data_IF_479353058302
#
_entry.id   IF_479353058302
#
_cell.length_a   1.000
_cell.length_b   1.000
_cell.length_c   1.000
_cell.angle_alpha   90.00
_cell.angle_beta   90.00
_cell.angle_gamma   90.00
#
_symmetry.space_group_name_H-M   'P 1'
#
loop_
_entity.id
_entity.type
_entity.pdbx_description
1 polymer ?
#
# COMPACT_ATOMS: atom_id res chain seq x y z
N UNK A 1 20.68 52.83 14.37
CA UNK A 1 20.36 54.27 14.62
C UNK A 1 19.16 54.60 15.52
N UNK A 2 18.36 53.59 16.27
CA UNK A 2 17.30 54.11 16.99
C UNK A 2 17.87 54.83 18.76
N UNK A 3 18.42 53.67 18.85
CA UNK A 3 19.41 53.82 20.07
C UNK A 3 20.42 55.67 20.03
N UNK A 4 20.59 55.95 19.30
CA UNK A 4 20.49 57.39 19.79
C UNK A 4 20.01 58.61 19.62
N UNK A 5 18.25 58.22 19.50
CA UNK A 5 17.77 59.52 19.57
C UNK A 5 17.21 59.50 20.74
N UNK A 6 16.89 58.01 21.47
CA UNK A 6 16.22 58.26 22.62
C UNK A 6 17.02 59.03 23.87
N UNK A 7 18.74 58.40 23.96
CA UNK A 7 19.46 59.66 24.54
C UNK A 7 19.74 60.92 24.50
N UNK A 8 19.41 61.31 23.38
CA UNK A 8 19.44 62.99 23.05
C UNK A 8 18.44 63.51 23.85
N UNK A 9 16.79 63.18 23.47
CA UNK A 9 15.84 63.52 23.88
C UNK A 9 15.60 63.84 25.08
N UNK A 10 16.57 62.60 26.15
CA UNK A 10 16.45 62.32 27.66
C UNK A 10 17.20 63.51 28.03
N UNK A 11 18.50 63.70 27.62
CA UNK A 11 19.30 65.20 27.68
C UNK A 11 18.98 66.58 27.80
N UNK A 12 17.66 66.69 26.38
CA UNK A 12 16.83 68.22 26.20
C UNK A 12 15.88 67.91 27.18
N UNK A 13 15.46 67.49 27.59
CA UNK A 13 13.93 67.44 28.78
C UNK A 13 14.90 67.65 30.10
N UNK A 14 16.32 67.28 30.45
CA UNK A 14 16.44 67.07 32.05
C UNK A 14 17.46 68.83 31.98
N UNK A 15 17.66 69.33 30.67
CA UNK A 15 17.67 70.94 30.65
C UNK A 15 16.74 71.63 31.17
N UNK A 16 15.67 71.68 31.05
CA UNK A 16 14.12 72.49 31.11
C UNK A 16 13.96 72.44 32.07
N UNK A 17 14.03 72.14 32.95
CA UNK A 17 13.62 71.21 34.63
C UNK A 17 14.51 71.96 35.26
N UNK A 18 15.22 72.93 35.19
CA UNK A 18 16.17 73.28 36.47
C UNK A 18 15.65 74.79 36.64
N UNK A 19 14.89 75.79 36.06
CA UNK A 19 14.26 76.96 35.25
C UNK A 19 13.22 76.90 36.58
N UNK A 20 12.61 77.28 37.74
CA UNK A 20 11.30 77.83 38.50
C UNK A 20 10.14 78.27 37.98
N UNK A 21 10.67 79.44 36.78
CA UNK A 21 9.78 80.19 35.93
C UNK A 21 9.35 79.37 34.53
N UNK A 22 9.80 78.48 34.86
CA UNK A 22 8.99 77.33 33.12
C UNK A 22 7.67 76.42 33.67
N UNK A 23 7.31 76.37 35.00
CA UNK A 23 6.36 75.39 35.50
C UNK A 23 5.16 76.58 35.63
N UNK A 24 5.02 77.39 35.27
CA UNK A 24 3.49 78.42 35.42
C UNK A 24 2.96 78.57 34.42
N UNK A 25 3.58 78.20 33.17
CA UNK A 25 3.04 78.68 31.61
C UNK A 25 2.56 77.58 30.90
N UNK A 26 2.56 76.26 31.11
CA UNK A 26 2.05 75.17 30.29
C UNK A 26 1.27 74.06 31.28
N UNK A 27 -0.29 73.89 31.35
CA UNK A 27 -0.53 72.94 31.90
C UNK A 27 -0.82 71.78 31.30
N UNK A 28 -0.56 71.66 29.91
CA UNK A 28 -0.09 70.29 29.24
C UNK A 28 1.16 69.68 30.16
N UNK A 29 2.09 70.15 30.28
CA UNK A 29 3.21 69.17 30.48
C UNK A 29 3.46 68.83 31.79
N UNK A 30 2.28 69.00 32.91
CA UNK A 30 2.04 68.65 33.77
C UNK A 30 0.96 67.17 33.74
N UNK A 31 0.44 67.39 32.47
CA UNK A 31 -0.25 66.35 32.06
C UNK A 31 -0.12 65.15 31.53
N UNK A 32 1.23 65.68 30.58
CA UNK A 32 2.77 64.73 30.28
C UNK A 32 2.99 64.05 30.79
N UNK A 33 3.80 64.26 32.18
CA UNK A 33 4.26 64.05 33.38
C UNK A 33 3.68 63.00 34.30
N UNK A 34 2.69 63.18 34.31
CA UNK A 34 1.49 62.50 34.90
C UNK A 34 1.08 60.69 34.21
N UNK A 35 0.91 61.49 32.83
CA UNK A 35 1.03 60.08 32.11
C UNK A 35 1.87 59.31 31.77
N UNK A 36 2.95 59.74 31.80
CA UNK A 36 4.58 58.43 32.08
C UNK A 36 4.69 58.44 33.55
N UNK A 37 4.25 59.02 34.25
CA UNK A 37 4.09 58.35 35.84
C UNK A 37 2.93 57.30 35.83
N UNK A 38 2.11 57.54 35.25
CA UNK A 38 0.79 56.39 35.61
C UNK A 38 1.40 55.18 34.66
N UNK A 39 2.31 55.04 33.16
CA UNK A 39 2.61 54.27 32.45
C UNK A 39 3.79 53.14 33.25
N UNK A 40 3.89 54.08 34.64
CA UNK A 40 5.22 52.95 35.19
C UNK A 40 4.54 52.12 36.69
N UNK A 41 2.43 52.44 36.29
CA UNK A 41 2.16 52.17 37.72
C UNK A 41 1.56 50.96 36.66
N UNK A 42 1.15 50.81 35.63
CA UNK A 42 0.54 49.24 34.86
C UNK A 42 1.47 48.12 34.70
N UNK A 43 2.13 47.94 36.05
CA UNK A 43 2.94 47.12 36.12
C UNK A 43 1.41 45.68 36.33
N UNK A 44 1.79 44.68 35.93
CA UNK A 44 1.40 43.65 36.39
C UNK A 44 -0.36 43.46 36.12
N UNK A 45 -1.20 43.33 34.79
CA UNK A 45 -2.06 42.47 34.22
C UNK A 45 -1.14 41.54 33.45
N UNK A 46 -0.21 40.90 33.93
CA UNK A 46 -0.26 39.54 32.96
C UNK A 46 -1.83 39.13 32.31
N UNK A 47 -2.35 38.51 31.30
CA UNK A 47 -3.04 37.73 31.00
C UNK A 47 -2.34 36.84 31.47
N UNK A 48 -3.44 35.99 32.89
CA UNK A 48 -3.40 34.36 32.67
C UNK A 48 -3.36 33.96 31.34
N UNK A 49 -2.65 33.79 30.67
CA UNK A 49 -2.87 32.32 29.72
C UNK A 49 -3.47 31.35 30.49
N UNK A 50 -4.85 31.31 30.53
CA UNK A 50 -5.20 30.25 30.87
C UNK A 50 -4.61 29.03 30.51
N UNK A 51 -3.89 28.25 30.85
CA UNK A 51 -3.01 27.09 30.56
C UNK A 51 -4.57 25.90 30.51
N UNK A 52 -4.87 26.29 28.98
CA UNK A 52 -5.36 25.14 29.13
C UNK A 52 -5.20 23.55 29.10
N UNK A 53 -6.27 23.65 30.24
CA UNK A 53 -5.84 22.31 31.08
C UNK A 53 -5.73 21.10 29.77
N UNK A 54 -4.85 20.08 29.34
CA UNK A 54 -5.32 18.79 28.56
C UNK A 54 -6.33 17.91 29.16
N UNK A 55 -7.48 17.87 28.21
CA UNK A 55 -8.54 17.20 28.03
C UNK A 55 -8.05 16.17 27.13
N UNK A 56 -8.67 14.48 27.59
CA UNK A 56 -8.20 13.45 26.61
C UNK A 56 -10.11 13.03 27.43
N UNK A 57 -10.45 12.44 26.23
CA UNK A 57 -11.49 11.37 26.69
C UNK A 57 -11.39 10.43 25.21
N UNK A 58 -12.14 9.27 25.49
CA UNK A 58 -12.14 7.51 24.87
C UNK A 58 -13.74 7.04 24.87
N UNK A 59 -13.65 6.98 24.10
CA UNK A 59 -15.39 6.74 24.22
C UNK A 59 -15.79 5.52 24.77
N UNK A 60 -15.04 4.57 24.18
CA UNK A 60 -15.00 2.91 24.90
C UNK A 60 -12.95 2.54 25.47
N UNK A 61 -13.18 1.48 26.54
CA UNK A 61 -12.02 0.78 26.62
C UNK A 61 -11.38 -0.31 26.09
N UNK A 62 -13.00 -1.51 26.16
CA UNK A 62 -12.98 -2.38 25.14
C UNK A 62 -13.61 -2.24 23.51
N UNK A 63 -12.83 -2.54 22.54
CA UNK A 63 -13.55 -2.46 21.08
C UNK A 63 -13.63 -4.21 20.43
N UNK A 64 -14.12 -4.24 19.90
CA UNK A 64 -14.08 -5.15 18.42
C UNK A 64 -14.34 -4.86 17.41
N UNK A 65 -12.96 -4.76 16.97
CA UNK A 65 -12.47 -4.17 15.63
C UNK A 65 -12.97 -5.89 14.14
N UNK A 66 -13.60 -5.35 12.94
CA UNK A 66 -13.26 -6.89 11.98
C UNK A 66 -12.04 -6.66 11.74
N UNK A 67 -11.60 -8.24 11.25
CA UNK A 67 -10.50 -8.76 10.63
C UNK A 67 -10.22 -8.51 9.54
N UNK A 68 -9.37 -7.73 9.14
CA UNK A 68 -8.80 -7.15 7.68
C UNK A 68 -9.95 -5.72 7.07
N UNK A 69 -10.14 -5.01 8.44
CA UNK A 69 -11.36 -4.14 7.85
C UNK A 69 -10.73 -2.81 8.50
N UNK A 70 -10.88 -1.65 7.79
CA UNK A 70 -10.83 -0.55 8.50
C UNK A 70 -12.06 -0.14 9.28
N UNK A 71 -11.53 0.15 10.84
CA UNK A 71 -12.10 0.52 11.75
C UNK A 71 -11.86 1.67 12.36
N UNK A 72 -12.83 2.66 12.86
CA UNK A 72 -12.38 4.06 13.48
C UNK A 72 -13.15 3.68 14.82
N UNK A 73 -12.99 4.64 15.47
CA UNK A 73 -12.91 4.46 17.49
C UNK A 73 -12.87 6.39 17.39
N UNK A 74 -13.82 6.54 18.46
CA UNK A 74 -13.79 7.54 18.88
C UNK A 74 -12.80 8.11 19.63
N UNK A 75 -11.45 8.96 19.87
CA UNK A 75 -10.92 10.11 20.56
C UNK A 75 -11.14 11.52 20.63
N UNK A 76 -11.15 11.75 21.60
CA UNK A 76 -11.08 13.50 21.84
C UNK A 76 -9.87 14.18 22.90
N UNK A 77 -9.08 14.74 21.77
CA UNK A 77 -8.32 15.56 22.67
C UNK A 77 -7.92 17.69 22.09
N UNK A 78 -7.94 17.88 23.48
CA UNK A 78 -7.83 19.46 22.63
C UNK A 78 -6.23 19.84 22.60
N UNK A 79 -5.30 18.92 23.13
CA UNK A 79 -4.19 18.78 22.58
C UNK A 79 -3.65 17.84 21.51
N UNK A 80 -2.23 18.04 20.87
CA UNK A 80 -2.05 16.55 19.69
C UNK A 80 -1.79 15.42 20.86
N UNK A 81 -2.01 14.15 20.20
CA UNK A 81 -1.67 13.02 21.07
C UNK A 81 -1.15 11.88 20.23
N UNK A 82 -1.11 11.12 20.93
CA UNK A 82 0.03 10.17 20.05
C UNK A 82 -0.54 8.74 20.60
N UNK A 83 -0.54 7.61 19.79
CA UNK A 83 -1.41 6.16 19.89
C UNK A 83 0.11 5.47 19.48
N UNK A 84 0.13 4.89 20.68
CA UNK A 84 0.77 3.56 20.33
C UNK A 84 -0.21 2.31 20.62
N UNK A 85 0.74 1.23 19.67
CA UNK A 85 -0.23 -0.08 19.17
C UNK A 85 1.36 -1.07 19.81
N UNK A 86 0.58 -2.18 20.57
CA UNK A 86 0.79 -3.53 20.72
C UNK A 86 -0.03 -4.34 20.31
N UNK A 87 0.53 -5.37 19.71
CA UNK A 87 -0.62 -6.68 19.41
C UNK A 87 -0.93 -6.21 17.51
N UNK A 88 -1.73 -6.95 17.33
CA UNK A 88 -2.35 -7.23 15.73
C UNK A 88 -3.23 -6.30 14.98
N UNK A 89 -2.35 -5.25 14.34
CA UNK A 89 -2.62 -4.45 13.73
C UNK A 89 -2.00 -3.10 12.81
N UNK A 90 -2.39 -2.46 12.31
CA UNK A 90 -1.76 -1.51 11.66
C UNK A 90 -2.88 -0.22 12.52
N UNK A 91 -1.78 1.29 12.48
CA UNK A 91 -2.70 2.62 12.54
C UNK A 91 -3.35 2.98 11.54
N UNK A 92 -4.48 3.61 11.62
CA UNK A 92 -4.60 4.58 10.26
C UNK A 92 -4.58 6.68 10.40
N UNK A 93 -3.82 6.83 9.94
CA UNK A 93 -3.63 8.23 10.26
C UNK A 93 -4.49 9.59 9.69
N UNK A 94 -4.77 10.82 9.66
CA UNK A 94 -5.93 11.58 9.59
C UNK A 94 -6.07 11.39 8.11
N UNK A 95 -5.19 11.32 7.42
CA UNK A 95 -5.39 11.33 6.09
C UNK A 95 -6.26 9.45 5.29
N UNK A 96 -5.82 8.81 6.42
CA UNK A 96 -6.85 7.62 6.01
C UNK A 96 -5.52 7.19 5.53
N UNK A 97 -4.58 6.66 5.24
CA UNK A 97 -3.28 6.23 5.33
C UNK A 97 -2.72 5.22 6.42
N UNK A 98 -2.91 3.71 6.20
CA UNK A 98 -2.37 2.89 7.08
C UNK A 98 -0.69 2.60 7.12
N UNK A 99 -0.65 2.95 8.44
CA UNK A 99 0.93 3.13 8.99
C UNK A 99 1.50 1.85 9.23
N UNK A 100 2.80 1.53 9.31
CA UNK A 100 3.50 0.24 9.73
C UNK A 100 4.27 0.40 11.48
N UNK A 101 4.65 1.99 11.32
CA UNK A 101 4.99 2.01 12.65
C UNK A 101 3.96 2.16 13.93
N UNK A 102 4.65 1.19 14.94
CA UNK A 102 4.09 0.87 16.09
C UNK A 102 3.16 2.40 17.11
N UNK A 103 3.61 3.33 16.10
CA UNK A 103 2.72 4.83 17.16
C UNK A 103 2.22 5.70 15.92
N UNK A 104 2.01 6.53 16.19
CA UNK A 104 1.02 7.95 15.21
C UNK A 104 0.88 9.10 16.09
N UNK A 105 1.37 10.47 16.07
CA UNK A 105 0.54 11.24 16.45
C UNK A 105 -0.52 12.31 15.66
N UNK A 106 -1.36 12.38 16.72
CA UNK A 106 -2.69 13.11 15.58
C UNK A 106 -2.82 14.74 15.95
N UNK A 107 -3.53 15.54 15.50
CA UNK A 107 -3.25 16.93 15.34
C UNK A 107 -4.63 17.12 16.64
N UNK A 108 -4.52 18.06 17.50
CA UNK A 108 -5.55 18.58 18.32
C UNK A 108 -6.77 18.94 17.62
N UNK A 109 -7.97 18.32 18.06
CA UNK A 109 -9.22 17.74 17.48
C UNK A 109 -9.65 16.80 16.50
N UNK A 110 -8.83 16.22 16.00
CA UNK A 110 -8.98 14.89 15.45
C UNK A 110 -9.59 14.00 16.56
N UNK A 111 -10.55 13.16 15.78
CA UNK A 111 -12.00 12.53 16.56
C UNK A 111 -11.85 11.07 16.26
N UNK A 112 -11.62 10.97 15.09
CA UNK A 112 -11.80 9.50 14.25
C UNK A 112 -10.27 8.72 13.83
N UNK A 113 -9.45 8.45 14.82
CA UNK A 113 -8.30 7.51 14.36
C UNK A 113 -9.15 6.35 13.81
N UNK A 114 -8.52 5.47 12.84
CA UNK A 114 -8.35 4.47 12.22
C UNK A 114 -7.18 3.84 13.15
N UNK A 115 -8.06 1.84 12.53
CA UNK A 115 -7.09 0.44 12.87
C UNK A 115 -7.41 -0.35 11.56
N UNK A 116 -6.11 -0.57 10.90
CA UNK A 116 -6.33 -2.03 10.59
C UNK A 116 -5.63 -2.74 10.77
N UNK A 117 -6.92 -4.13 11.31
CA UNK A 117 -6.51 -5.30 12.40
C UNK A 117 -6.14 -6.05 11.47
N UNK A 118 -5.38 -6.94 11.50
CA UNK A 118 -4.63 -8.04 11.02
C UNK A 118 -5.64 -8.74 10.54
N UNK A 119 -5.50 -9.82 9.73
CA UNK A 119 -6.55 -10.94 9.51
C UNK A 119 -6.54 -12.18 10.49
N UNK A 120 -6.31 -11.66 11.65
CA UNK A 120 -6.54 -13.13 12.50
C UNK A 120 -7.33 -12.89 14.08
N UNK A 121 -8.52 -13.41 13.07
CA UNK A 121 -9.52 -13.65 14.19
C UNK A 121 -9.09 -14.16 15.48
N UNK A 122 -9.81 -13.51 16.72
CA UNK A 122 -9.31 -13.68 17.83
C UNK A 122 -8.23 -13.19 18.78
N UNK A 123 -7.35 -12.79 17.76
CA UNK A 123 -6.21 -11.91 18.42
C UNK A 123 -6.40 -10.62 18.93
N UNK A 124 -5.47 -9.64 19.37
CA UNK A 124 -6.49 -8.28 19.70
C UNK A 124 -4.41 -7.30 19.92
N UNK A 125 -5.34 -5.77 20.21
CA UNK A 125 -4.27 -4.98 20.12
C UNK A 125 -4.45 -4.09 21.44
N UNK A 126 -3.39 -3.88 21.68
CA UNK A 126 -3.36 -2.93 23.10
C UNK A 126 -3.12 -1.39 22.43
N UNK A 127 -4.01 -0.31 22.84
CA UNK A 127 -3.95 1.29 21.93
C UNK A 127 -3.32 1.87 23.37
N UNK A 128 -2.51 2.52 23.48
CA UNK A 128 -1.41 3.73 24.47
C UNK A 128 -1.92 4.59 23.99
N UNK A 129 -2.77 5.42 24.51
CA UNK A 129 -3.44 6.97 24.04
C UNK A 129 -2.57 8.37 25.07
N UNK A 130 -1.92 8.46 24.63
CA UNK A 130 -1.35 9.67 25.46
C UNK A 130 -1.47 11.22 24.95
N UNK A 131 -1.85 11.50 25.89
CA UNK A 131 -2.32 13.58 25.54
C UNK A 131 -1.75 14.43 26.46
N UNK A 132 -0.35 15.21 26.23
CA UNK A 132 -0.18 15.81 27.74
C UNK A 132 0.90 14.66 28.47
N UNK A 133 0.34 14.56 29.69
CA UNK A 133 0.50 13.93 30.82
C UNK A 133 -0.42 12.66 31.14
N UNK A 134 -1.39 12.95 30.58
CA UNK A 134 -2.48 11.90 30.31
C UNK A 134 -2.12 10.92 29.97
N UNK A 135 -2.34 9.13 30.23
CA UNK A 135 -2.57 7.91 29.45
C UNK A 135 -3.99 7.42 29.55
N UNK A 136 -4.23 6.81 28.61
CA UNK A 136 -5.83 6.20 28.73
C UNK A 136 -5.34 4.81 28.03
N UNK A 137 -5.21 3.18 27.99
CA UNK A 137 -5.34 2.12 27.48
C UNK A 137 -6.20 1.47 27.10
N UNK A 138 -6.52 1.14 25.97
CA UNK A 138 -7.74 0.49 24.96
C UNK A 138 -7.29 -1.18 24.70
N UNK A 139 -8.06 -2.12 25.06
CA UNK A 139 -8.23 -3.30 24.13
C UNK A 139 -8.98 -3.60 22.97
N UNK A 140 -8.43 -3.96 21.78
CA UNK A 140 -9.48 -4.06 20.68
C UNK A 140 -9.04 -5.46 20.30
N UNK A 141 -10.20 -6.22 20.48
CA UNK A 141 -10.07 -7.75 19.94
C UNK A 141 -10.45 -7.59 18.12
N UNK A 142 -10.08 -8.28 17.66
CA UNK A 142 -9.83 -9.00 16.54
C UNK A 142 -11.36 -10.00 16.51
N UNK A 143 -12.25 -9.71 15.53
CA UNK A 143 -13.35 -10.30 15.18
C UNK A 143 -13.36 -11.05 13.86
N UNK A 144 -14.41 -12.19 13.34
CA UNK A 144 -14.34 -12.78 11.71
C UNK A 144 -15.28 -11.81 11.20
N UNK A 145 -14.52 -11.60 9.96
CA UNK A 145 -15.12 -10.74 8.68
C UNK A 145 -14.56 -11.11 7.39
N UNK A 146 -15.21 -10.37 6.66
CA UNK A 146 -14.64 -10.96 5.14
C UNK A 146 -13.54 -10.20 4.70
N UNK A 147 -13.14 -9.05 5.36
CA UNK A 147 -11.71 -8.32 5.10
C UNK A 147 -11.87 -7.69 3.57
N UNK A 148 -11.09 -6.41 3.76
CA UNK A 148 -11.24 -5.80 2.34
C UNK A 148 -10.33 -6.58 1.29
N UNK A 149 -9.48 -7.49 1.39
CA UNK A 149 -10.07 -9.03 0.50
C UNK A 149 -9.78 -10.00 1.17
N UNK A 150 -10.03 -11.33 0.00
CA UNK A 150 -10.64 -12.01 1.19
C UNK A 150 -10.72 -13.49 -0.76
N UNK A 151 -9.98 -14.87 -0.15
CA UNK A 151 -9.94 -15.73 -1.08
C UNK A 151 -11.91 -16.02 -1.62
N UNK A 152 -12.63 -16.13 -1.36
CA UNK A 152 -13.96 -15.89 -1.90
C UNK A 152 -14.26 -15.12 -3.11
N UNK A 153 -13.60 -14.08 -3.07
CA UNK A 153 -14.31 -12.97 -3.85
C UNK A 153 -13.01 -13.47 -4.86
N UNK A 154 -11.62 -13.61 -4.56
CA UNK A 154 -10.82 -13.94 -5.33
C UNK A 154 -11.07 -15.46 -6.34
N UNK A 155 -11.83 -15.72 -5.80
CA UNK A 155 -12.93 -17.31 -6.67
C UNK A 155 -13.58 -17.19 -7.50
N UNK A 156 -14.39 -16.04 -7.00
CA UNK A 156 -15.41 -15.43 -7.45
C UNK A 156 -14.81 -14.92 -9.17
N UNK A 157 -13.81 -14.09 -8.70
CA UNK A 157 -12.81 -13.44 -9.84
C UNK A 157 -12.41 -14.83 -10.64
N UNK A 158 -11.63 -15.57 -10.63
CA UNK A 158 -11.32 -16.61 -11.57
C UNK A 158 -12.11 -17.53 -12.29
N UNK A 159 -13.15 -17.77 -11.34
CA UNK A 159 -14.34 -18.58 -11.98
C UNK A 159 -15.34 -17.31 -13.33
N UNK A 160 -15.43 -15.77 -13.06
CA UNK A 160 -15.77 -14.92 -13.40
C UNK A 160 -14.82 -15.11 -15.05
N UNK A 161 -13.35 -15.16 -15.06
CA UNK A 161 -12.08 -14.52 -15.61
C UNK A 161 -12.49 -15.90 -16.66
N UNK A 162 -12.32 -17.33 -16.33
CA UNK A 162 -12.54 -18.25 -17.22
C UNK A 162 -13.70 -18.69 -17.38
N UNK A 163 -14.50 -18.21 -17.18
CA UNK A 163 -15.95 -18.43 -18.22
C UNK A 163 -16.54 -17.47 -18.72
N UNK A 164 -15.82 -16.21 -18.70
CA UNK A 164 -16.95 -14.97 -19.42
C UNK A 164 -15.50 -14.42 -20.26
N UNK A 165 -14.57 -14.24 -19.92
CA UNK A 165 -13.29 -14.04 -20.50
C UNK A 165 -12.00 -15.15 -20.65
N UNK A 166 -12.39 -16.03 -20.95
CA UNK A 166 -11.53 -17.10 -21.62
C UNK A 166 -11.03 -16.53 -23.04
N UNK A 167 -9.99 -18.10 -23.71
CA UNK A 167 -8.99 -17.44 -25.37
C UNK A 167 -8.78 -15.60 -25.16
N UNK A 168 -7.97 -15.46 -24.30
CA UNK A 168 -7.30 -13.88 -24.43
C UNK A 168 -5.64 -14.29 -24.78
N UNK A 169 -5.47 -14.62 -26.01
CA UNK A 169 -5.00 -15.10 -26.59
C UNK A 169 -4.50 -13.36 -27.73
N UNK A 170 -3.22 -12.82 -27.33
CA UNK A 170 -2.92 -11.70 -27.47
C UNK A 170 -1.88 -11.57 -29.20
N UNK A 171 -1.86 -10.72 -29.30
CA UNK A 171 -0.73 -10.42 -30.06
C UNK A 171 -0.56 -11.49 -31.68
N UNK A 172 0.06 -11.59 -31.97
CA UNK A 172 0.42 -12.17 -33.58
C UNK A 172 0.01 -13.89 -33.15
N UNK A 173 0.23 -14.14 -31.75
CA UNK A 173 -0.45 -15.69 -31.79
C UNK A 173 -1.95 -16.36 -31.87
N UNK A 174 -2.72 -14.86 -31.73
CA UNK A 174 -3.91 -14.98 -31.25
C UNK A 174 -4.55 -15.46 -33.21
N UNK A 175 -4.32 -16.30 -33.47
CA UNK A 175 -4.52 -17.33 -34.87
C UNK A 175 -6.55 -17.34 -34.60
N UNK A 176 -7.38 -17.67 -33.82
CA UNK A 176 -8.31 -17.84 -34.26
C UNK A 176 -9.49 -16.58 -34.24
N UNK A 177 -9.21 -15.08 -33.29
CA UNK A 177 -10.06 -14.21 -33.62
C UNK A 177 -9.20 -12.91 -33.54
N UNK A 178 -7.42 -12.54 -33.69
CA UNK A 178 -6.88 -11.85 -34.12
C UNK A 178 -6.91 -10.63 -32.87
N UNK A 179 -7.26 -11.14 -32.13
CA UNK A 179 -7.06 -10.33 -30.30
C UNK A 179 -8.32 -9.82 -29.80
N UNK A 180 -9.17 -9.91 -31.02
CA UNK A 180 -10.84 -8.87 -30.58
C UNK A 180 -11.41 -9.79 -28.97
N UNK A 181 -10.90 -10.71 -28.70
CA UNK A 181 -11.57 -11.27 -27.48
C UNK A 181 -10.37 -10.77 -26.65
N UNK A 182 -9.48 -10.85 -26.48
CA UNK A 182 -8.61 -9.97 -25.54
C UNK A 182 -8.51 -8.30 -25.59
N UNK A 183 -9.13 -7.90 -26.49
CA UNK A 183 -9.06 -6.34 -26.40
C UNK A 183 -10.61 -6.49 -26.07
N UNK A 184 -11.45 -7.15 -26.23
CA UNK A 184 -12.85 -6.37 -25.25
C UNK A 184 -13.14 -6.85 -24.08
N UNK A 185 -12.15 -8.58 -23.58
CA UNK A 185 -11.88 -8.53 -22.33
C UNK A 185 -10.87 -7.22 -21.16
N UNK A 186 -10.22 -6.74 -21.94
CA UNK A 186 -9.52 -5.83 -21.80
C UNK A 186 -10.24 -4.56 -21.15
N UNK A 187 -10.83 -3.76 -22.26
CA UNK A 187 -11.91 -3.15 -22.09
C UNK A 187 -12.81 -3.45 -20.60
N UNK A 188 -13.40 -4.42 -20.53
CA UNK A 188 -14.18 -4.77 -19.60
C UNK A 188 -13.48 -4.58 -17.69
N UNK A 189 -12.26 -4.99 -18.14
CA UNK A 189 -11.32 -5.07 -17.08
C UNK A 189 -11.25 -3.40 -16.59
N UNK A 190 -10.96 -2.96 -17.38
CA UNK A 190 -10.69 -1.15 -17.52
C UNK A 190 -12.21 -0.53 -16.91
N UNK A 191 -13.46 -1.42 -17.02
CA UNK A 191 -14.35 -0.73 -16.54
C UNK A 191 -14.65 -1.16 -15.12
N UNK A 192 -14.49 -2.36 -14.79
CA UNK A 192 -14.83 -2.79 -13.46
C UNK A 192 -13.55 -2.31 -12.64
N UNK A 193 -12.16 -1.98 -13.08
CA UNK A 193 -11.17 -1.29 -12.52
C UNK A 193 -11.55 0.58 -12.30
N UNK A 194 -12.29 0.75 -12.80
CA UNK A 194 -13.12 2.46 -13.00
C UNK A 194 -14.36 2.29 -11.72
N UNK A 195 -14.97 1.33 -11.73
CA UNK A 195 -16.09 0.98 -11.03
C UNK A 195 -15.31 0.45 -9.14
N UNK A 196 -14.32 0.28 -9.32
CA UNK A 196 -13.93 -0.05 -7.94
C UNK A 196 -13.69 1.51 -7.43
N UNK A 197 -13.38 2.48 -8.37
CA UNK A 197 -12.53 3.28 -7.75
C UNK A 197 -11.37 4.23 -8.45
N UNK A 198 -10.48 4.06 -9.18
CA UNK A 198 -9.13 4.47 -9.54
C UNK A 198 -9.21 5.73 -10.14
N UNK A 199 -8.71 6.31 -9.84
CA UNK A 199 -8.51 7.82 -9.95
C UNK A 199 -8.30 7.46 -11.91
N UNK A 200 -7.56 6.57 -11.93
CA UNK A 200 -7.66 7.00 -13.78
C UNK A 200 -7.32 5.19 -14.20
N UNK A 201 -7.77 4.78 -15.73
CA UNK A 201 -8.10 3.50 -16.02
C UNK A 201 -7.84 3.54 -17.38
N UNK A 202 -6.26 2.83 -18.08
CA UNK A 202 -6.31 2.87 -18.99
C UNK A 202 -6.65 1.45 -19.94
N UNK A 203 -6.49 1.35 -21.36
CA UNK A 203 -6.10 0.19 -22.12
C UNK A 203 -4.94 1.00 -22.88
N UNK A 204 -3.81 0.55 -22.84
CA UNK A 204 -2.43 0.96 -23.33
C UNK A 204 -2.93 0.73 -24.81
N UNK A 205 -2.54 2.26 -25.59
CA UNK A 205 -2.22 1.76 -27.10
C UNK A 205 -0.40 2.10 -27.61
N UNK A 206 0.11 1.64 -27.32
CA UNK A 206 1.49 0.97 -28.06
C UNK A 206 1.68 1.03 -29.47
N UNK A 207 2.82 1.20 -30.06
CA UNK A 207 3.17 1.07 -31.70
C UNK A 207 2.68 0.16 -32.23
N UNK A 208 2.51 -1.22 -31.53
CA UNK A 208 1.70 -2.28 -32.47
C UNK A 208 0.01 -2.29 -31.62
N UNK A 209 -1.10 -2.30 -32.37
CA UNK A 209 -2.00 -2.32 -31.91
C UNK A 209 -2.60 -3.30 -30.72
N UNK A 210 -1.95 -4.43 -30.93
CA UNK A 210 -2.34 -5.79 -30.57
C UNK A 210 -2.11 -5.63 -28.92
N UNK A 211 -1.21 -5.26 -28.36
CA UNK A 211 -0.65 -4.75 -27.41
C UNK A 211 -1.41 -3.46 -26.35
N UNK A 212 -1.98 -4.45 -25.57
CA UNK A 212 -2.93 -3.66 -24.56
C UNK A 212 -3.05 -4.20 -23.19
N UNK A 213 -2.48 -3.36 -22.73
CA UNK A 213 -2.43 -3.76 -21.32
C UNK A 213 -3.31 -2.66 -20.81
N UNK A 214 -3.89 -3.48 -19.38
CA UNK A 214 -5.02 -2.82 -18.35
C UNK A 214 -4.29 -2.48 -17.52
N UNK A 215 -4.34 -0.84 -17.30
CA UNK A 215 -3.52 -0.41 -16.49
C UNK A 215 -4.24 0.85 -15.25
N UNK A 216 -4.32 0.62 -13.99
CA UNK A 216 -5.04 1.47 -12.91
C UNK A 216 -4.31 1.96 -12.16
N UNK A 217 -4.58 3.43 -11.66
CA UNK A 217 -3.50 4.32 -11.06
C UNK A 217 -4.37 5.06 -10.05
N UNK A 218 -4.02 4.62 -9.02
CA UNK A 218 -4.82 5.44 -7.43
C UNK A 218 -3.40 6.43 -7.10
N UNK A 219 -3.74 7.80 -7.09
CA UNK A 219 -2.69 8.84 -7.10
C UNK A 219 -2.18 8.88 -5.42
N UNK A 220 -0.56 8.74 -5.02
CA UNK A 220 -0.44 8.72 -3.66
C UNK A 220 -0.58 10.27 -3.05
N UNK A 221 -0.69 10.29 -2.03
CA UNK A 221 -1.25 11.45 -0.92
C UNK A 221 0.48 12.32 -0.96
N UNK A 222 1.55 11.66 -1.07
CA UNK A 222 2.55 12.08 -0.57
C UNK A 222 3.63 12.06 -1.55
N UNK A 223 3.96 10.79 -2.42
CA UNK A 223 4.48 10.92 -3.19
C UNK A 223 4.12 10.59 -4.55
N UNK A 224 3.48 11.21 -5.31
CA UNK A 224 2.91 10.91 -6.40
C UNK A 224 3.64 10.39 -7.52
N UNK A 225 5.36 10.86 -7.93
CA UNK A 225 5.98 10.70 -8.86
C UNK A 225 6.06 8.78 -8.27
N UNK A 226 6.62 8.51 -7.56
CA UNK A 226 6.53 6.93 -6.89
C UNK A 226 5.60 6.23 -7.08
N UNK A 227 6.01 5.18 -7.61
CA UNK A 227 4.92 3.83 -8.17
C UNK A 227 5.59 3.00 -7.36
N UNK A 228 4.35 2.13 -6.69
CA UNK A 228 3.68 0.52 -6.68
C UNK A 228 3.43 -0.25 -6.99
N UNK A 229 3.58 -0.78 -7.84
CA UNK A 229 3.36 -1.77 -9.05
C UNK A 229 2.79 -3.14 -8.61
N UNK A 230 1.35 -3.49 -9.08
CA UNK A 230 0.91 -4.57 -8.71
C UNK A 230 0.23 -4.98 -9.90
N UNK A 231 0.52 -6.64 -10.59
CA UNK A 231 0.04 -7.07 -12.02
C UNK A 231 0.36 -8.55 -12.37
N UNK A 232 -0.41 -9.26 -12.75
CA UNK A 232 -0.07 -10.45 -13.41
C UNK A 232 -0.60 -10.79 -14.70
N UNK A 233 0.16 -11.38 -15.58
CA UNK A 233 -0.17 -11.49 -17.15
C UNK A 233 -1.26 -11.73 -17.14
N UNK A 234 -2.42 -10.89 -18.06
CA UNK A 234 -3.83 -11.42 -18.68
C UNK A 234 -4.08 -12.37 -19.86
N UNK A 235 -3.28 -12.19 -20.66
CA UNK A 235 -3.26 -13.45 -21.71
C UNK A 235 -2.73 -14.97 -21.36
N UNK A 236 -3.56 -15.40 -22.10
CA UNK A 236 -3.25 -16.86 -22.03
C UNK A 236 -2.45 -17.45 -23.22
N UNK A 237 -1.92 -18.84 -23.07
CA UNK A 237 -0.90 -19.38 -23.57
C UNK A 237 -1.68 -19.88 -25.00
N UNK A 238 -1.24 -19.55 -26.57
CA UNK A 238 -1.37 -19.43 -27.51
C UNK A 238 -1.12 -20.62 -28.31
N UNK A 239 -2.08 -20.97 -29.30
CA UNK A 239 -1.63 -22.18 -29.85
C UNK A 239 -0.29 -22.21 -30.62
N UNK A 240 0.10 -23.81 -30.52
CA UNK A 240 1.47 -23.99 -30.43
C UNK A 240 2.31 -23.62 -29.03
N UNK A 241 2.09 -22.52 -28.23
CA UNK A 241 3.20 -22.78 -27.32
C UNK A 241 3.52 -24.06 -26.48
N UNK A 242 4.65 -24.47 -26.34
CA UNK A 242 4.85 -25.28 -25.55
C UNK A 242 5.18 -25.33 -23.86
N UNK A 243 4.74 -26.52 -23.15
CA UNK A 243 4.42 -27.64 -23.43
C UNK A 243 3.69 -28.42 -24.02
N UNK A 244 2.11 -27.69 -23.68
CA UNK A 244 0.89 -28.27 -23.95
C UNK A 244 0.12 -27.75 -25.34
N UNK A 245 0.95 -26.41 -26.06
CA UNK A 245 0.49 -26.15 -27.49
C UNK A 245 -0.84 -25.16 -27.66
N UNK A 246 -1.06 -24.68 -26.06
CA UNK A 246 -2.13 -23.54 -25.98
C UNK A 246 -3.01 -24.10 -25.02
N UNK A 247 -3.58 -23.01 -24.29
CA UNK A 247 -5.13 -22.83 -23.15
C UNK A 247 -6.38 -21.86 -24.07
N UNK A 248 -7.39 -22.18 -23.42
CA UNK A 248 -8.35 -21.46 -23.76
C UNK A 248 -8.97 -20.94 -21.97
N UNK A 249 -8.76 -21.31 -21.07
CA UNK A 249 -8.45 -20.55 -19.49
C UNK A 249 -7.44 -20.18 -19.10
N UNK A 250 -6.43 -21.09 -19.16
CA UNK A 250 -5.09 -20.91 -18.31
C UNK A 250 -5.38 -20.55 -16.96
N UNK A 251 -6.17 -21.61 -16.45
CA UNK A 251 -6.84 -21.00 -15.11
C UNK A 251 -5.14 -20.66 -13.95
N UNK A 252 -4.74 -22.04 -14.08
CA UNK A 252 -3.29 -21.88 -13.66
C UNK A 252 -2.51 -20.31 -13.82
N UNK A 253 -2.42 -20.81 -15.19
CA UNK A 253 -1.43 -19.78 -16.14
C UNK A 253 -1.91 -18.94 -17.04
N UNK A 254 -2.46 -17.66 -17.30
CA UNK A 254 -1.98 -17.14 -15.46
C UNK A 254 -3.93 -16.17 -15.12
N UNK A 255 -4.50 -16.50 -15.09
CA UNK A 255 -5.92 -16.34 -14.87
C UNK A 255 -5.38 -16.26 -13.17
N UNK A 256 -5.03 -17.01 -12.79
CA UNK A 256 -4.82 -16.90 -10.90
C UNK A 256 -4.07 -15.87 -10.66
N UNK A 257 -2.73 -15.20 -10.92
CA UNK A 257 -2.08 -13.93 -11.07
C UNK A 257 -2.74 -13.13 -11.28
N UNK A 258 -3.51 -12.54 -12.66
CA UNK A 258 -4.58 -11.66 -13.11
C UNK A 258 -5.83 -11.32 -11.83
N UNK A 259 -6.64 -12.75 -11.01
CA UNK A 259 -7.12 -12.70 -10.08
C UNK A 259 -6.57 -12.03 -8.76
N UNK A 260 -5.39 -12.67 -8.44
CA UNK A 260 -4.52 -11.58 -7.65
C UNK A 260 -4.42 -10.33 -7.49
N UNK A 261 -3.75 -9.87 -9.05
CA UNK A 261 -3.99 -8.84 -9.12
C UNK A 261 -5.57 -8.15 -8.80
N UNK A 262 -6.27 -8.20 -9.56
CA UNK A 262 -7.55 -8.09 -9.41
C UNK A 262 -8.37 -7.92 -7.73
N UNK A 263 -8.09 -9.02 -7.24
CA UNK A 263 -8.24 -8.50 -5.69
C UNK A 263 -8.15 -8.08 -5.00
N UNK A 264 -6.78 -7.36 -5.26
CA UNK A 264 -5.73 -6.56 -4.91
C UNK A 264 -6.43 -5.18 -5.07
N UNK A 265 -6.25 -5.07 -6.53
CA UNK A 265 -6.90 -3.56 -6.60
C UNK A 265 -8.72 -3.27 -5.97
N UNK A 266 -9.35 -4.26 -5.19
CA UNK A 266 -10.54 -3.94 -4.80
C UNK A 266 -9.73 -3.10 -3.20
N UNK A 267 -9.19 -3.13 -2.66
CA UNK A 267 -8.40 -2.53 -1.47
C UNK A 267 -7.39 -1.66 -1.82
N UNK A 268 -6.61 -2.08 -2.58
CA UNK A 268 -5.88 -0.80 -3.46
C UNK A 268 -6.47 0.61 -3.90
N UNK A 269 -7.97 0.21 -4.49
CA UNK A 269 -8.66 1.21 -5.40
C UNK A 269 -9.39 1.93 -4.18
N UNK A 270 -9.51 1.62 -3.07
CA UNK A 270 -10.00 1.85 -1.87
C UNK A 270 -9.64 2.55 -0.43
N UNK A 271 -8.45 2.03 -0.76
CA UNK A 271 -7.85 3.01 0.42
C UNK A 271 -6.73 3.81 0.01
N UNK A 272 -5.93 4.75 0.79
CA UNK A 272 -5.24 5.61 0.62
C UNK A 272 -3.97 5.23 0.96
N UNK A 273 -2.70 5.75 0.20
CA UNK A 273 -1.12 5.24 0.31
C UNK A 273 -0.55 6.93 0.15
N UNK A 274 0.61 6.76 0.41
CA UNK A 274 1.78 7.92 0.22
C UNK A 274 2.22 7.77 -1.20
N UNK A 275 2.22 6.47 -1.75
CA UNK A 275 2.75 6.30 -2.97
C UNK A 275 1.68 6.40 -4.30
N UNK A 276 1.77 6.84 -5.49
CA UNK A 276 0.91 6.08 -6.22
C UNK A 276 0.89 4.81 -6.24
N UNK A 277 -0.08 4.51 -6.19
CA UNK A 277 -0.51 2.92 -6.61
C UNK A 277 -1.00 2.41 -8.37
N UNK A 278 -0.21 1.47 -8.43
CA UNK A 278 -0.81 1.07 -10.28
C UNK A 278 -0.84 -0.73 -10.28
N UNK A 279 -2.05 -0.86 -10.58
CA UNK A 279 -2.43 -2.48 -10.94
C UNK A 279 -2.69 -2.33 -11.93
N UNK A 280 -2.23 -3.40 -12.36
CA UNK A 280 -1.89 -4.20 -14.16
C UNK A 280 -1.76 -5.43 -14.21
N UNK A 281 -2.73 -5.61 -15.92
CA UNK A 281 -2.94 -6.72 -16.08
C UNK A 281 -2.22 -6.73 -17.76
N UNK A 282 -1.18 -7.42 -17.58
CA UNK A 282 -0.09 -7.48 -18.90
C UNK A 282 -0.37 -8.49 -20.09
N UNK A 283 -0.28 -7.44 -20.99
CA UNK A 283 -0.39 -8.27 -22.61
C UNK A 283 0.66 -9.17 -22.80
N UNK A 284 0.72 -10.35 -23.44
CA UNK A 284 1.69 -10.96 -24.46
C UNK A 284 2.51 -11.48 -23.34
N UNK A 285 2.39 -11.74 -22.41
CA UNK A 285 3.33 -12.23 -21.86
C UNK A 285 4.16 -13.39 -22.52
N UNK A 286 3.29 -14.48 -22.41
CA UNK A 286 3.70 -15.65 -23.46
C UNK A 286 4.00 -15.48 -24.77
N UNK A 287 4.30 -14.39 -25.88
CA UNK A 287 4.89 -13.93 -26.77
C UNK A 287 6.26 -13.17 -26.29
N UNK A 288 6.69 -13.16 -24.96
CA UNK A 288 8.20 -13.01 -24.33
C UNK A 288 7.97 -11.52 -23.77
N UNK A 289 7.02 -11.59 -23.03
CA UNK A 289 6.87 -10.21 -21.98
C UNK A 289 6.30 -8.97 -22.92
N UNK A 290 5.72 -8.95 -23.57
CA UNK A 290 5.99 -7.55 -25.11
C UNK A 290 5.21 -6.81 -24.17
N UNK A 291 3.79 -6.80 -23.69
CA UNK A 291 3.09 -5.72 -22.33
C UNK A 291 4.26 -5.31 -21.73
N UNK A 292 4.32 -5.88 -20.55
CA UNK A 292 5.47 -5.54 -19.56
C UNK A 292 6.60 -4.92 -19.84
N UNK A 293 7.29 -5.21 -21.08
CA UNK A 293 8.27 -4.45 -21.63
C UNK A 293 8.08 -3.26 -22.02
N UNK A 294 7.17 -3.01 -22.63
CA UNK A 294 6.30 -1.87 -23.73
C UNK A 294 6.08 -0.92 -22.32
N UNK A 295 5.37 -1.21 -21.32
CA UNK A 295 5.02 -0.59 -19.88
C UNK A 295 6.67 0.01 -19.37
N UNK A 296 7.21 -0.64 -19.13
CA UNK A 296 8.68 -0.14 -18.59
C UNK A 296 9.49 0.84 -19.29
N UNK A 297 9.65 0.65 -20.87
CA UNK A 297 9.98 1.20 -21.61
C UNK A 297 8.99 2.60 -22.11
N UNK A 298 7.69 2.52 -21.55
CA UNK A 298 6.97 3.97 -21.77
C UNK A 298 6.59 4.41 -20.40
N UNK A 299 7.46 4.43 -19.46
CA UNK A 299 7.28 4.66 -17.85
C UNK A 299 7.82 6.30 -17.96
N UNK A 300 7.17 7.62 -17.67
CA UNK A 300 7.68 8.90 -18.00
C UNK A 300 9.15 9.29 -17.03
N UNK A 301 9.72 10.09 -17.82
CA UNK A 301 11.16 10.33 -17.23
C UNK A 301 11.27 10.53 -15.87
N UNK A 302 9.92 11.42 -15.12
CA UNK A 302 9.56 11.83 -13.97
C UNK A 302 9.40 10.20 -12.89
N UNK A 303 8.52 9.85 -13.51
CA UNK A 303 8.15 8.61 -12.86
C UNK A 303 9.23 7.69 -12.23
N UNK A 304 9.46 6.93 -11.01
CA UNK A 304 10.28 5.95 -10.59
C UNK A 304 9.45 4.53 -10.11
N UNK A 305 9.19 3.43 -10.18
CA UNK A 305 9.00 2.22 -9.52
C UNK A 305 9.49 1.52 -8.29
N UNK A 306 8.88 2.22 -7.28
CA UNK A 306 9.63 1.23 -6.27
C UNK A 306 9.63 0.31 -5.89
N UNK A 307 8.75 -0.61 -6.38
CA UNK A 307 8.67 -1.70 -6.42
C UNK A 307 7.66 -2.39 -7.47
N UNK A 308 7.58 -4.27 -7.60
CA UNK A 308 6.65 -4.29 -8.47
C UNK A 308 6.57 -6.26 -7.74
N UNK A 309 5.02 -6.24 -7.80
CA UNK A 309 4.79 -7.40 -7.20
C UNK A 309 3.95 -8.04 -8.25
N UNK A 310 4.83 -9.22 -8.93
CA UNK A 310 4.67 -10.28 -9.92
C UNK A 310 3.24 -11.17 -9.13
N UNK A 311 2.58 -11.62 -10.09
CA UNK A 311 1.75 -13.15 -9.60
C UNK A 311 1.61 -13.74 -11.00
N UNK A 312 2.41 -14.96 -10.46
CA UNK A 312 2.46 -15.58 -11.75
C UNK A 312 2.36 -17.04 -11.81
N UNK A 313 1.16 -17.79 -11.80
CA UNK A 313 1.44 -19.45 -11.54
C UNK A 313 1.22 -19.37 -10.04
N UNK A 314 0.10 -18.87 -9.50
CA UNK A 314 -0.32 -18.80 -7.77
C UNK A 314 -1.45 -19.83 -7.61
N UNK A 315 -2.09 -19.54 -6.43
CA UNK A 315 -3.06 -20.10 -5.83
C UNK A 315 -3.33 -21.30 -4.80
N UNK A 316 -2.49 -22.24 -6.53
CA UNK A 316 -2.22 -23.79 -5.66
C UNK A 316 -1.08 -23.38 -4.55
N UNK A 317 -1.25 -23.51 -3.17
CA UNK A 317 -0.26 -23.31 -2.33
C UNK A 317 -1.07 -23.11 -1.10
N UNK A 318 0.13 -22.91 0.49
CA UNK A 318 -1.13 -23.17 1.62
C UNK A 318 -2.17 -22.14 1.61
N UNK A 319 -3.08 -22.76 2.52
CA UNK A 319 -3.12 -24.28 3.25
C UNK A 319 -3.48 -25.52 2.70
N UNK A 320 -3.65 -25.08 0.91
CA UNK A 320 -3.88 -26.60 0.21
C UNK A 320 -2.70 -27.63 0.28
N UNK A 321 -3.50 -28.99 1.04
CA UNK A 321 -2.15 -30.13 0.78
C UNK A 321 -2.70 -30.62 -0.40
N UNK A 322 -1.64 -30.94 -0.88
CA UNK A 322 -1.66 -31.59 -2.96
C UNK A 322 -2.39 -33.27 -2.97
N UNK A 323 -2.87 -33.09 -2.90
CA UNK A 323 -3.40 -35.16 -3.52
C UNK A 323 -2.22 -35.63 -4.11
N UNK A 324 -2.52 -37.18 -3.61
CA UNK A 324 -0.87 -38.32 -3.89
C UNK A 324 -0.57 -38.11 -5.73
N UNK A 325 0.25 -37.80 -5.61
CA UNK A 325 1.46 -38.05 -6.92
C UNK A 325 1.49 -36.28 -7.61
N UNK A 326 0.69 -35.20 -6.86
CA UNK A 326 1.36 -33.83 -7.41
C UNK A 326 1.69 -33.20 -6.02
N UNK A 327 2.38 -31.85 -6.17
CA UNK A 327 3.17 -31.14 -5.11
C UNK A 327 4.74 -31.80 -4.98
N UNK A 328 5.53 -30.13 -3.88
CA UNK A 328 4.31 -29.94 -3.10
C UNK A 328 3.93 -28.56 -3.52
N UNK A 329 3.21 -27.86 -2.58
CA UNK A 329 2.40 -26.76 -2.75
C UNK A 329 2.65 -25.96 -2.31
N UNK A 330 4.26 -25.53 -2.61
CA UNK A 330 4.71 -24.52 -1.65
C UNK A 330 4.88 -22.85 -2.69
N UNK A 331 4.75 -22.07 -1.91
CA UNK A 331 4.49 -20.88 -2.32
C UNK A 331 5.79 -20.14 -2.52
N UNK A 332 6.58 -19.78 -3.36
CA UNK A 332 7.64 -19.13 -3.31
C UNK A 332 7.57 -17.60 -3.60
N UNK A 333 8.74 -16.66 -3.01
CA UNK A 333 8.51 -15.27 -3.12
C UNK A 333 10.05 -14.98 -3.52
N UNK A 334 10.19 -14.86 -4.80
CA UNK A 334 11.67 -14.00 -4.85
C UNK A 334 11.59 -12.75 -4.72
N UNK A 335 13.08 -12.48 -4.32
CA UNK A 335 13.02 -10.51 -4.44
C UNK A 335 14.27 -10.34 -5.85
N UNK A 336 13.68 -9.59 -5.85
CA UNK A 336 14.74 -9.12 -6.88
C UNK A 336 15.29 -7.49 -7.22
N UNK A 337 16.21 -6.74 -8.32
CA UNK A 337 16.29 -5.53 -8.13
C UNK A 337 16.61 -4.23 -7.53
N UNK A 338 16.98 -5.36 -6.08
CA UNK A 338 17.71 -4.25 -4.87
C UNK A 338 19.12 -4.48 -4.78
N UNK A 339 19.84 -3.25 -3.90
CA UNK A 339 21.25 -3.81 -3.54
C UNK A 339 20.70 -4.96 -2.60
N UNK A 340 22.13 -5.20 -1.49
CA UNK A 340 21.80 -6.54 -0.61
C UNK A 340 21.36 -6.04 0.58
N UNK A 341 21.48 -4.70 1.19
CA UNK A 341 20.81 -4.19 2.25
C UNK A 341 19.70 -4.03 1.76
N UNK A 342 18.79 -3.41 1.14
CA UNK A 342 18.00 -3.68 0.29
C UNK A 342 16.96 -4.74 0.42
N UNK A 343 17.74 -6.06 0.25
CA UNK A 343 17.14 -7.46 -0.29
C UNK A 343 16.94 -7.49 1.64
N UNK A 344 17.60 -7.04 2.38
CA UNK A 344 17.52 -7.80 3.49
C UNK A 344 16.22 -7.31 4.41
N UNK A 345 15.97 -5.79 3.85
CA UNK A 345 14.45 -5.17 4.08
C UNK A 345 13.35 -6.25 3.98
N UNK A 346 13.37 -5.97 2.64
CA UNK A 346 12.61 -7.14 1.53
C UNK A 346 12.23 -8.91 2.21
N UNK A 347 13.61 -8.97 2.89
CA UNK A 347 13.00 -9.86 3.21
C UNK A 347 12.69 -10.55 4.52
N UNK A 348 13.09 -9.24 4.88
CA UNK A 348 12.62 -9.16 6.80
C UNK A 348 10.61 -8.57 6.90
N UNK A 349 10.33 -8.07 5.69
CA UNK A 349 8.93 -8.16 5.38
C UNK A 349 8.19 -8.55 4.96
N UNK A 350 8.53 -9.49 4.12
CA UNK A 350 8.20 -11.13 4.14
C UNK A 350 8.41 -11.81 4.94
N UNK A 351 9.05 -12.00 6.01
CA UNK A 351 8.98 -12.70 7.21
C UNK A 351 7.91 -12.01 8.42
N UNK A 352 7.69 -11.13 8.24
CA UNK A 352 6.93 -9.87 9.27
C UNK A 352 5.90 -10.45 8.62
N UNK A 353 5.27 -9.74 7.55
CA UNK A 353 3.95 -10.51 7.08
C UNK A 353 3.70 -11.90 7.29
N UNK A 354 4.74 -12.91 6.69
CA UNK A 354 3.91 -14.33 6.71
C UNK A 354 3.83 -15.04 8.23
N UNK A 355 5.03 -14.41 9.06
CA UNK A 355 4.97 -14.81 10.49
C UNK A 355 4.43 -14.37 11.27
N UNK A 356 4.45 -12.91 11.48
CA UNK A 356 3.94 -12.25 12.74
C UNK A 356 2.67 -11.72 12.41
N UNK A 357 2.38 -11.09 11.43
CA UNK A 357 1.25 -10.61 10.88
C UNK A 357 0.19 -11.51 10.71
N UNK A 358 0.62 -12.36 9.97
CA UNK A 358 -0.68 -13.42 9.43
C UNK A 358 -0.71 -14.43 10.49
N UNK A 359 0.47 -14.74 10.82
CA UNK A 359 1.13 -16.10 11.47
C UNK A 359 0.57 -17.69 10.68
N UNK A 360 0.80 -17.78 9.57
CA UNK A 360 1.18 -18.68 8.95
C UNK A 360 1.85 -20.09 9.45
N UNK A 361 1.20 -21.10 10.00
CA UNK A 361 1.94 -22.28 9.75
C UNK A 361 2.29 -23.30 8.95
N UNK A 362 2.69 -23.46 7.99
CA UNK A 362 2.84 -24.15 6.71
C UNK A 362 3.54 -25.51 7.07
N UNK A 363 3.32 -26.72 6.37
CA UNK A 363 4.17 -28.09 6.78
C UNK A 363 4.92 -27.96 5.76
N UNK A 364 5.54 -29.27 5.77
CA UNK A 364 6.22 -29.81 4.46
C UNK A 364 5.84 -30.10 2.90
N UNK A 365 4.58 -29.68 2.65
CA UNK A 365 3.95 -29.87 1.95
C UNK A 365 3.25 -28.61 0.93
N UNK A 366 3.22 -27.47 2.24
CA UNK A 366 2.79 -26.59 1.44
C UNK A 366 3.62 -25.09 2.10
N UNK A 367 5.03 -25.48 1.69
CA UNK A 367 6.39 -24.23 2.64
C UNK A 367 5.78 -23.05 1.94
N UNK A 368 5.81 -22.06 3.04
CA UNK A 368 6.39 -20.88 2.37
C UNK A 368 7.66 -20.03 2.41
N UNK A 369 8.29 -19.74 1.01
CA UNK A 369 9.56 -19.81 1.40
C UNK A 369 9.90 -18.50 0.28
N UNK A 370 11.23 -17.65 1.15
CA UNK A 370 11.80 -16.36 0.49
C UNK A 370 13.09 -16.54 0.29
N UNK A 371 13.09 -16.26 -0.86
CA UNK A 371 15.05 -16.03 -1.40
C UNK A 371 15.39 -14.66 -1.81
N UNK A 372 16.27 -13.70 -2.09
CA UNK A 372 16.73 -13.36 -2.99
C UNK A 372 17.30 -13.67 -4.32
N UNK A 373 16.70 -13.88 -5.18
CA UNK A 373 16.90 -14.80 -6.38
C UNK A 373 16.50 -14.05 -7.57
N UNK A 374 17.18 -13.61 -8.68
CA UNK A 374 17.09 -13.34 -9.94
C UNK A 374 16.92 -14.14 -10.82
N UNK A 375 15.67 -14.25 -11.40
CA UNK A 375 15.44 -15.09 -12.63
C UNK A 375 14.70 -14.47 -13.58
N UNK A 376 14.34 -14.33 -14.82
CA UNK A 376 13.70 -13.86 -15.68
C UNK A 376 12.41 -14.71 -16.26
N UNK A 377 11.66 -15.57 -15.66
CA UNK A 377 10.55 -16.42 -15.99
C UNK A 377 9.69 -15.60 -16.25
N UNK A 378 9.11 -14.57 -16.08
CA UNK A 378 7.37 -13.78 -15.84
C UNK A 378 7.75 -11.95 -16.08
N UNK A 379 7.09 -11.65 -16.08
CA UNK A 379 6.96 -10.08 -16.05
C UNK A 379 7.91 -9.40 -15.80
N UNK A 380 7.59 -9.68 -14.03
CA UNK A 380 9.14 -8.89 -13.32
C UNK A 380 10.43 -8.76 -13.87
N UNK A 381 10.54 -9.73 -15.11
CA UNK A 381 11.81 -9.71 -16.09
C UNK A 381 12.29 -7.75 -16.50
N UNK A 382 11.33 -7.55 -16.65
CA UNK A 382 10.67 -6.17 -17.30
C UNK A 382 11.53 -5.21 -16.36
N UNK A 383 11.15 -5.10 -15.19
CA UNK A 383 11.10 -4.22 -14.27
C UNK A 383 12.53 -4.60 -13.34
N UNK A 384 13.14 -5.36 -12.94
CA UNK A 384 14.41 -5.70 -12.57
C UNK A 384 15.36 -5.22 -13.26
N UNK A 385 15.22 -5.84 -14.57
CA UNK A 385 16.38 -5.93 -15.75
C UNK A 385 16.71 -4.09 -15.74
N UNK A 386 15.66 -3.29 -15.26
CA UNK A 386 15.78 -1.78 -15.54
C UNK A 386 16.10 -1.41 -13.63
N UNK A 387 16.54 -2.25 -13.13
CA UNK A 387 16.79 -2.46 -11.89
C UNK A 387 15.80 -1.99 -10.82
N UNK A 388 14.21 -2.31 -11.22
CA UNK A 388 13.22 -1.96 -10.21
C UNK A 388 13.48 -3.51 -9.36
N UNK A 389 12.83 -3.08 -7.78
CA UNK A 389 12.58 -3.81 -6.75
C UNK A 389 11.31 -4.63 -7.40
N UNK A 390 11.56 -5.52 -6.93
CA UNK A 390 10.39 -6.50 -7.01
C UNK A 390 10.30 -8.18 -6.43
N UNK A 391 9.00 -8.31 -5.83
CA UNK A 391 8.43 -9.46 -5.55
C UNK A 391 8.03 -10.52 -6.23
N UNK A 392 8.82 -11.50 -6.45
CA UNK A 392 8.21 -12.47 -7.69
C UNK A 392 7.16 -13.86 -7.14
N UNK A 393 5.94 -13.69 -7.09
CA UNK A 393 4.96 -14.79 -6.16
C UNK A 393 4.91 -16.12 -7.46
N UNK A 394 5.64 -17.10 -6.87
CA UNK A 394 5.13 -18.27 -7.57
C UNK A 394 4.60 -19.65 -7.06
N UNK A 395 3.93 -20.03 -7.42
CA UNK A 395 3.25 -21.64 -6.80
C UNK A 395 3.63 -22.49 -7.02
N UNK A 396 3.50 -23.89 -6.84
CA UNK A 396 3.44 -25.06 -7.50
C UNK A 396 3.01 -25.23 -8.86
N UNK A 397 2.33 -24.73 -9.14
CA UNK A 397 1.78 -24.18 -10.43
C UNK A 397 3.09 -24.68 -11.41
N UNK A 398 4.99 -24.18 -10.84
CA UNK A 398 5.94 -24.23 -11.49
C UNK A 398 6.70 -25.66 -10.97
N UNK A 399 6.25 -26.41 -10.40
CA UNK A 399 6.73 -27.82 -9.94
C UNK A 399 6.30 -28.81 -11.25
N UNK A 400 7.61 -29.51 -11.58
CA UNK A 400 6.93 -30.78 -12.05
C UNK A 400 6.22 -31.85 -12.50
N UNK A 401 5.32 -31.78 -11.66
CA UNK A 401 4.06 -32.59 -11.58
C UNK A 401 3.23 -32.25 -12.33
N UNK A 402 3.19 -30.32 -12.52
CA UNK A 402 2.24 -30.14 -13.62
C UNK A 402 2.61 -29.46 -14.63
N UNK A 403 4.01 -29.94 -15.06
CA UNK A 403 4.60 -29.86 -16.26
C UNK A 403 3.59 -30.19 -18.04
N UNK A 404 2.90 -31.11 -17.30
CA UNK A 404 1.78 -31.63 -18.68
C UNK A 404 0.71 -30.77 -18.75
N UNK A 405 0.31 -29.82 -17.77
CA UNK A 405 -0.93 -29.13 -17.86
C UNK A 405 -0.26 -27.93 -18.23
N UNK A 406 0.83 -27.26 -18.80
CA UNK A 406 0.89 -25.88 -18.91
C UNK A 406 0.46 -25.71 -19.93
N UNK A 407 0.06 -25.06 -20.57
CA UNK A 407 -0.33 -24.12 -22.08
C UNK A 407 -1.04 -25.14 -22.65
N UNK A 408 -1.82 -25.82 -21.96
CA UNK A 408 -2.56 -26.99 -22.91
C UNK A 408 -4.43 -27.09 -22.54
N UNK A 409 -5.17 -27.32 -23.03
CA UNK A 409 -6.50 -27.44 -22.69
C UNK A 409 -6.83 -27.63 -21.11
N UNK A 410 -5.97 -28.43 -20.41
CA UNK A 410 -6.42 -29.04 -18.87
C UNK A 410 -6.37 -28.13 -17.90
N UNK A 411 -5.59 -26.99 -18.14
CA UNK A 411 -5.61 -26.09 -17.80
C UNK A 411 -6.31 -24.93 -17.75
N UNK A 412 -7.52 -25.33 -16.84
CA UNK A 412 -8.67 -24.98 -16.42
C UNK A 412 -9.32 -24.73 -14.98
N UNK A 413 -10.19 -24.12 -15.36
CA UNK A 413 -10.85 -23.94 -13.63
C UNK A 413 -11.21 -25.35 -12.56
N UNK A 414 -11.60 -26.18 -13.84
CA UNK A 414 -12.51 -27.14 -13.30
C UNK A 414 -11.09 -27.99 -12.54
N UNK A 415 -9.77 -28.07 -12.86
CA UNK A 415 -8.69 -28.95 -12.62
C UNK A 415 -7.78 -27.62 -11.41
N UNK A 416 -8.02 -26.78 -11.53
CA UNK A 416 -7.36 -26.34 -10.39
C UNK A 416 -8.36 -26.37 -8.86
N UNK A 417 -9.59 -26.21 -9.44
CA UNK A 417 -10.48 -26.94 -8.03
C UNK A 417 -10.10 -27.79 -7.42
N UNK A 418 -10.09 -29.09 -8.47
CA UNK A 418 -10.15 -30.67 -8.40
C UNK A 418 -8.53 -30.91 -7.31
N UNK A 419 -7.09 -29.96 -8.10
CA UNK A 419 -6.15 -30.36 -6.86
C UNK A 419 -6.25 -29.16 -5.83
N UNK A 420 -7.12 -28.18 -5.65
CA UNK A 420 -6.86 -27.65 -4.39
C UNK A 420 -7.95 -28.32 -3.39
N UNK A 421 -8.93 -29.32 -4.07
CA UNK A 421 -9.63 -30.17 -3.12
C UNK A 421 -10.88 -29.65 -3.12
N UNK A 422 -11.38 -28.72 -4.03
CA UNK A 422 -12.79 -27.98 -4.03
C UNK A 422 -12.71 -26.57 -4.13
N UNK A 423 -13.35 -25.97 -4.21
CA UNK A 423 -13.80 -24.26 -4.47
C UNK A 423 -13.22 -23.29 -3.18
N UNK A 424 -13.52 -23.90 -2.25
CA UNK A 424 -13.13 -23.79 -0.36
C UNK A 424 -12.03 -23.94 -0.44
N UNK A 425 -11.04 -25.05 -1.29
CA UNK A 425 -9.59 -25.21 -1.21
C UNK A 425 -8.71 -24.33 -2.45
N UNK A 426 -9.49 -24.02 -3.38
CA UNK A 426 -8.61 -22.82 -3.83
C UNK A 426 -8.93 -21.50 -3.27
N UNK A 427 -10.25 -21.16 -2.87
CA UNK A 427 -10.63 -19.95 -2.50
C UNK A 427 -9.54 -19.99 -1.31
N UNK A 428 -8.84 -20.50 -0.16
CA UNK A 428 -7.76 -20.55 0.58
C UNK A 428 -6.74 -20.25 0.73
N UNK A 429 -5.80 -20.81 -0.80
CA UNK A 429 -5.07 -20.85 -1.38
C UNK A 429 -4.75 -18.77 -1.71
N UNK A 430 -6.05 -18.58 -2.59
CA UNK A 430 -5.89 -17.36 -2.56
C UNK A 430 -5.92 -16.48 -1.96
N UNK A 431 -6.65 -16.60 -0.28
CA UNK A 431 -6.43 -16.09 0.62
C UNK A 431 -5.38 -16.01 0.94
N UNK A 432 -4.40 -16.70 1.36
CA UNK A 432 -2.80 -16.53 1.49
C UNK A 432 -2.56 -15.34 0.56
N UNK A 433 -2.39 -15.72 -0.50
CA UNK A 433 -1.66 -14.72 -1.41
C UNK A 433 -1.97 -13.22 -1.21
N UNK A 434 -3.63 -12.97 -1.40
CA UNK A 434 -3.58 -11.52 -1.13
C UNK A 434 -3.50 -10.84 -0.29
N UNK A 435 -3.80 -11.62 1.46
CA UNK A 435 -3.06 -10.91 2.20
C UNK A 435 -2.02 -10.87 2.20
N UNK A 436 -0.77 -11.89 2.10
CA UNK A 436 0.61 -12.07 2.12
C UNK A 436 0.81 -10.77 0.88
N UNK A 437 0.20 -9.93 -0.08
CA UNK A 437 0.43 -9.05 -0.97
C UNK A 437 -0.37 -7.65 -0.36
N UNK A 438 -1.06 -7.84 0.15
CA UNK A 438 -1.46 -6.23 1.10
C UNK A 438 -0.59 -5.72 2.49
N UNK A 439 -0.54 -7.26 2.97
CA UNK A 439 0.83 -7.01 4.22
C UNK A 439 1.89 -6.25 3.79
N UNK A 440 2.47 -6.80 2.72
CA UNK A 440 3.91 -6.36 1.73
C UNK A 440 3.29 -4.64 1.09
N UNK A 441 2.55 -4.55 0.61
CA UNK A 441 2.47 -3.51 -0.33
C UNK A 441 2.28 -2.04 1.07
N UNK A 442 1.45 -2.48 2.43
CA UNK A 442 1.51 -1.80 3.42
C UNK A 442 2.99 -1.03 3.63
N UNK A 443 3.86 -2.03 3.80
CA UNK A 443 5.41 -1.95 4.57
C UNK A 443 6.07 -1.28 3.26
N UNK A 444 6.09 -1.69 2.05
CA UNK A 444 6.41 -0.77 1.20
C UNK A 444 6.19 0.76 1.15
N UNK A 445 4.98 1.43 1.34
CA UNK A 445 4.15 2.51 1.07
C UNK A 445 4.83 3.20 2.42
N UNK A 446 5.04 2.61 3.48
CA UNK A 446 5.70 3.07 4.39
C UNK A 446 6.92 3.99 4.38
N UNK A 447 7.62 3.37 3.35
CA UNK A 447 9.28 3.91 3.22
C UNK A 447 9.47 5.17 2.38
N UNK A 448 10.04 5.98 3.21
CA UNK A 448 10.61 7.27 2.83
C UNK A 448 11.74 6.83 1.36
N UNK A 449 11.44 7.61 0.14
CA UNK A 449 12.37 7.81 -1.00
C UNK A 449 13.75 7.60 -0.70
N UNK A 450 14.09 7.79 0.49
CA UNK A 450 15.46 7.11 0.57
C UNK A 450 16.02 6.29 1.25
N UNK A 451 14.70 5.47 2.02
CA UNK A 451 15.08 4.20 3.03
C UNK A 451 15.07 3.03 2.43
N UNK A 452 14.06 3.32 1.12
CA UNK A 452 14.04 2.05 0.33
C UNK A 452 14.04 1.91 -1.60
N UNK A 453 14.99 1.77 -1.90
CA UNK A 453 15.05 1.51 -3.61
C UNK A 453 15.62 0.42 -4.31
N UNK A 454 15.30 0.37 -5.41
CA UNK A 454 16.18 -0.44 -6.15
C UNK A 454 17.55 0.04 -6.61
N UNK A 455 17.91 -0.70 -7.80
CA UNK A 455 19.27 -0.62 -8.28
C UNK A 455 19.51 0.74 -9.15
N UNK A 456 17.91 1.54 -9.74
CA UNK A 456 18.20 2.36 -10.65
C UNK A 456 18.71 3.82 -10.04
N UNK A 457 18.70 3.79 -8.42
CA UNK A 457 19.33 5.72 -8.05
C UNK A 457 20.92 4.91 -7.75
N UNK A 458 21.93 5.71 -8.60
CA UNK A 458 23.29 5.16 -8.43
C UNK A 458 23.16 6.00 -6.93
N UNK A 459 24.42 4.73 -6.22
CA UNK A 459 24.61 4.76 -5.02
C UNK A 459 25.27 6.31 -4.89
N UNK A 460 25.27 7.16 -4.28
CA UNK A 460 25.61 8.30 -4.00
C UNK A 460 27.42 7.92 -3.06
N UNK A 461 28.03 7.17 -3.34
CA UNK A 461 29.52 6.83 -2.65
C UNK A 461 30.69 8.01 -2.30
#
# INVERSE_FOLDING_TARGET
>A
MARNLANSLVRWFFIQVRDPRYMTRHPQTILLACLMLSSGLLGCFGSEEEKSTTELFVASFELSAPAGELFYYTVESNVDYRIEIDGAGFLVDENGVVRDGENWTYPAGFKSPGLFMHPVPGEFATLNITAGEMTESINVSVIDAAGIVNGQSAYDTIDWLTTDHNNRWCGKGSIHDGGENYAASAETMKQHLLDIGFDHVEVTEYEEDYLKDVVAYNYGEVYPDEWIVVGGHFDVAYALTPPGGGTSEGANDDTSGSTVSLEMAEALGTMNFDHTVVAALWACEEEGLLGSLAFVDHIPENITVKAYMNFDMVSLNYPIVPPPGYGPYDLGIAVAGASDENHTVMLDWIESAVVDELQYSPTSQNEIHWSAAESCASDHCSFFREGYATFNFFSAGGDASFWQEWHSGTDNLDFMEAKAGGEDGLASGFNTLVWISLQLFIHIDNTEPDEFQGRWVESTE
#
